data_IF_007760586994
#
_entry.id   IF_007760586994
#
_cell.length_a   1.000
_cell.length_b   1.000
_cell.length_c   1.000
_cell.angle_alpha   90.00
_cell.angle_beta   90.00
_cell.angle_gamma   90.00
#
_symmetry.space_group_name_H-M   'P 1'
#
loop_
_entity.id
_entity.type
_entity.pdbx_description
1 polymer ?
#
# COMPACT_ATOMS: atom_id res chain seq x y z
N UNK A 1 -6.42 -11.22 9.50
CA UNK A 1 -6.00 -10.36 8.33
C UNK A 1 -7.39 -9.54 8.55
N UNK A 2 -7.46 -8.41 8.85
CA UNK A 2 -8.43 -7.82 9.03
C UNK A 2 -9.26 -7.40 7.84
N UNK A 3 -10.47 -6.96 7.32
CA UNK A 3 -10.99 -7.13 5.95
C UNK A 3 -10.84 -5.80 5.64
N UNK A 4 -10.89 -5.67 4.44
CA UNK A 4 -10.81 -4.25 3.80
C UNK A 4 -11.63 -2.97 4.27
N UNK A 5 -12.92 -3.45 4.34
CA UNK A 5 -13.68 -2.26 5.11
C UNK A 5 -13.56 -1.71 6.56
N UNK A 6 -13.44 -2.62 7.71
CA UNK A 6 -12.72 -2.37 8.75
C UNK A 6 -11.86 -1.38 8.95
N UNK A 7 -10.70 -1.70 7.75
CA UNK A 7 -9.66 -0.96 8.28
C UNK A 7 -10.18 0.47 7.15
N UNK A 8 -11.01 0.24 6.04
CA UNK A 8 -11.25 1.47 5.32
C UNK A 8 -12.15 2.28 6.92
N UNK A 9 -12.74 1.81 6.91
CA UNK A 9 -13.94 2.38 8.52
C UNK A 9 -12.75 3.04 9.54
N UNK A 10 -11.82 2.52 10.01
CA UNK A 10 -11.27 2.98 10.90
C UNK A 10 -10.10 3.57 10.90
N UNK A 11 -9.62 3.99 9.39
CA UNK A 11 -8.77 4.93 9.31
C UNK A 11 -8.82 5.93 8.49
N UNK A 12 -10.12 5.75 7.87
CA UNK A 12 -10.51 7.00 6.92
C UNK A 12 -11.80 7.68 7.21
N UNK A 13 -12.61 7.00 7.72
CA UNK A 13 -14.56 7.22 7.71
C UNK A 13 -14.43 7.64 8.72
N UNK A 14 -14.04 6.63 10.14
CA UNK A 14 -14.40 7.49 11.50
C UNK A 14 -13.26 8.65 12.33
N UNK A 15 -12.43 8.98 11.33
CA UNK A 15 -11.23 9.92 11.80
C UNK A 15 -12.01 11.21 11.35
N UNK A 16 -12.93 11.72 10.89
CA UNK A 16 -13.60 13.03 10.44
C UNK A 16 -14.81 13.06 10.13
N UNK A 17 -15.81 13.91 10.59
CA UNK A 17 -16.79 14.21 10.25
C UNK A 17 -16.20 14.63 8.58
N UNK A 18 -17.52 14.29 7.24
CA UNK A 18 -17.04 14.37 5.73
C UNK A 18 -18.38 15.32 5.77
N UNK A 19 -18.10 16.73 5.37
CA UNK A 19 -18.96 17.64 4.64
C UNK A 19 -19.36 17.19 3.33
N UNK A 20 -19.61 16.51 2.61
CA UNK A 20 -19.41 16.32 1.38
C UNK A 20 -19.01 14.88 1.47
N UNK A 21 -19.95 13.77 0.17
CA UNK A 21 -19.69 12.72 -0.40
C UNK A 21 -18.22 12.40 -1.36
N UNK A 22 -18.01 13.76 -1.97
CA UNK A 22 -16.70 14.20 -2.56
C UNK A 22 -15.12 14.20 -1.72
N UNK A 23 -15.53 15.05 -0.82
CA UNK A 23 -14.61 14.85 0.37
C UNK A 23 -14.07 13.01 1.11
N UNK A 24 -15.38 12.60 1.05
CA UNK A 24 -14.96 11.49 1.77
C UNK A 24 -14.39 10.64 0.81
N UNK A 25 -14.73 10.54 -0.70
CA UNK A 25 -14.55 9.91 -2.02
C UNK A 25 -13.26 9.82 -2.16
N UNK A 26 -12.12 11.61 -2.46
CA UNK A 26 -10.78 11.86 -2.37
C UNK A 26 -9.89 11.62 -1.34
N UNK A 27 -10.62 11.37 0.16
CA UNK A 27 -9.85 11.04 1.39
C UNK A 27 -9.77 9.24 1.38
N UNK A 28 -10.85 8.72 0.49
CA UNK A 28 -10.74 7.40 0.50
C UNK A 28 -9.84 6.69 -0.45
N UNK A 29 -9.73 7.33 -2.09
CA UNK A 29 -8.94 7.35 -2.96
C UNK A 29 -7.00 7.56 -2.37
N UNK A 30 -7.46 8.69 -1.86
CA UNK A 30 -5.79 9.21 -1.49
C UNK A 30 -5.06 7.88 -0.65
N UNK A 31 -6.05 7.78 0.67
CA UNK A 31 -5.66 6.60 1.72
C UNK A 31 -5.56 5.24 1.00
N UNK A 32 -6.07 4.80 0.08
CA UNK A 32 -5.82 3.25 -0.97
C UNK A 32 -4.64 3.34 -1.57
N UNK A 33 -4.58 4.66 -1.94
CA UNK A 33 -2.83 4.51 -2.50
C UNK A 33 -1.72 4.65 -2.48
N UNK A 34 -1.65 5.84 -0.89
CA UNK A 34 -0.56 6.34 -0.38
C UNK A 34 -0.43 5.47 0.98
N UNK A 35 -0.99 4.50 1.07
CA UNK A 35 -1.08 3.96 2.55
C UNK A 35 -1.28 2.43 2.53
N UNK A 36 -2.69 2.40 1.76
CA UNK A 36 -3.41 0.58 1.79
C UNK A 36 -2.17 -0.18 0.62
N UNK A 37 -1.94 0.32 -0.55
CA UNK A 37 -1.71 0.03 -1.19
C UNK A 37 0.13 -0.84 -0.80
N UNK A 38 1.05 0.51 -0.42
CA UNK A 38 2.63 0.95 0.33
C UNK A 38 2.05 -0.20 1.38
N UNK A 39 1.51 -0.03 2.36
CA UNK A 39 1.83 -1.31 3.09
C UNK A 39 1.58 -2.71 3.05
N UNK A 40 0.56 -3.13 2.32
CA UNK A 40 -0.02 -4.29 1.37
C UNK A 40 1.11 -5.15 0.88
N UNK A 41 2.50 -3.86 0.01
CA UNK A 41 3.24 -4.07 -1.09
C UNK A 41 4.34 -4.43 0.00
N UNK A 42 4.79 -3.97 1.01
CA UNK A 42 5.70 -3.91 2.41
C UNK A 42 5.06 -5.73 3.44
N UNK A 43 3.88 -5.54 2.95
CA UNK A 43 3.58 -7.02 3.85
C UNK A 43 3.52 -8.55 2.96
N UNK A 44 3.61 -8.07 2.00
CA UNK A 44 3.88 -9.14 0.43
C UNK A 44 5.21 -9.20 0.29
N UNK A 45 6.03 -8.07 0.11
CA UNK A 45 7.48 -8.49 0.17
C UNK A 45 8.21 -8.70 1.50
N UNK A 46 7.44 -9.57 2.13
CA UNK A 46 7.86 -10.46 3.88
C UNK A 46 8.50 -9.23 4.96
N UNK A 47 8.82 -7.98 4.84
CA UNK A 47 9.31 -6.86 5.09
C UNK A 47 10.98 -7.43 4.75
N UNK A 48 11.20 -7.32 4.27
CA UNK A 48 12.71 -7.09 3.82
C UNK A 48 12.80 -5.83 3.85
N UNK A 49 13.32 -5.54 4.79
CA UNK A 49 14.46 -3.95 5.00
C UNK A 49 14.91 -2.84 3.98
N UNK A 50 14.74 -2.07 3.99
CA UNK A 50 15.29 -1.23 2.27
C UNK A 50 16.54 -1.46 1.97
N UNK A 51 17.35 -2.01 2.69
CA UNK A 51 18.32 -2.66 1.99
C UNK A 51 18.13 -3.67 1.46
N UNK A 52 17.51 -4.97 2.03
CA UNK A 52 17.62 -6.09 1.45
C UNK A 52 15.96 -5.71 -0.06
N UNK A 53 15.55 -5.02 0.22
CA UNK A 53 14.98 -4.66 -0.65
C UNK A 53 15.67 -3.98 -2.03
N UNK A 54 16.64 -3.44 -1.46
CA UNK A 54 17.37 -2.56 -2.71
C UNK A 54 18.06 -3.91 -3.62
N UNK A 55 18.73 -4.53 -2.73
CA UNK A 55 19.90 -5.63 -3.07
C UNK A 55 18.79 -6.40 -4.25
N UNK A 56 17.77 -6.89 -3.36
CA UNK A 56 16.67 -7.98 -4.36
C UNK A 56 16.59 -7.08 -6.00
N UNK A 57 16.21 -6.11 -5.87
CA UNK A 57 15.54 -4.86 -7.12
C UNK A 57 17.07 -4.61 -7.82
N UNK A 58 18.03 -4.30 -7.68
CA UNK A 58 19.46 -4.15 -8.10
C UNK A 58 20.33 -5.26 -8.52
N UNK A 59 19.56 -6.29 -8.45
CA UNK A 59 20.20 -7.71 -8.80
C UNK A 59 19.97 -7.79 -10.32
N UNK A 60 20.86 -7.48 -11.24
CA UNK A 60 20.24 -7.35 -12.97
C UNK A 60 19.42 -8.48 -13.06
N UNK A 61 18.28 -8.19 -13.76
CA UNK A 61 17.86 -9.41 -14.90
C UNK A 61 18.38 -9.47 -15.86
N UNK A 62 19.72 -10.40 -15.64
CA UNK A 62 20.81 -10.58 -16.56
C UNK A 62 21.24 -11.83 -16.75
N UNK A 63 19.91 -12.79 -16.13
CA UNK A 63 20.25 -14.09 -16.29
C UNK A 63 18.93 -14.56 -17.28
N UNK A 64 18.26 -13.91 -17.65
CA UNK A 64 16.45 -13.73 -18.33
C UNK A 64 17.04 -13.58 -20.10
N UNK A 65 18.55 -13.34 -20.22
CA UNK A 65 18.77 -12.93 -21.96
C UNK A 65 19.43 -13.81 -22.53
N UNK A 66 20.01 -15.09 -21.97
CA UNK A 66 21.24 -15.82 -22.19
C UNK A 66 20.24 -17.62 -22.35
N UNK A 67 19.38 -17.65 -23.38
CA UNK A 67 19.41 -18.90 -24.15
C UNK A 67 18.23 -19.26 -25.37
#
# INVERSE_FOLDING_TARGET
MEPFFSLLQKNVLDRRSWTTLEESRIAIVTWIERTYHRRRRQAALGRLTPVEFKTVMTTPTAALQAT
#
